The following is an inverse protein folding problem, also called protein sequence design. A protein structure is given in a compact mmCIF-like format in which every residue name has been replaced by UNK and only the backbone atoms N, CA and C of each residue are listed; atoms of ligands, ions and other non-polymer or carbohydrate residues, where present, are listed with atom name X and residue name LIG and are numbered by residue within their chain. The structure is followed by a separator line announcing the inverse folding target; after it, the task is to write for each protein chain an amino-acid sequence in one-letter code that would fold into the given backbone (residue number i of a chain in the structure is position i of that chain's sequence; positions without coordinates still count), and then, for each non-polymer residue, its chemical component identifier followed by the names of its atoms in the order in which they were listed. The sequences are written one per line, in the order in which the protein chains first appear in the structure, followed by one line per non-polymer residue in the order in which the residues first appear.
data_IF_003307554589
#
_entry.id   IF_003307554589
#
_cell.length_a   1.000
_cell.length_b   1.000
_cell.length_c   1.000
_cell.angle_alpha   90.00
_cell.angle_beta   90.00
_cell.angle_gamma   90.00
#
_symmetry.space_group_name_H-M   'P 1'
#
loop_
_entity.id
_entity.type
_entity.pdbx_description
1 polymer ?
#
# COMPACT_ATOMS: atom_id res chain seq x y z
N UNK A 1 -34.59 14.06 -8.66
CA UNK A 1 -33.81 12.58 -8.06
C UNK A 1 -32.82 12.75 -8.80
N UNK A 2 -31.52 12.53 -8.27
CA UNK A 2 -29.99 12.89 -8.66
C UNK A 2 -29.65 11.15 -9.31
N UNK A 3 -28.21 11.55 -9.77
CA UNK A 3 -28.29 10.11 -10.63
C UNK A 3 -27.71 9.43 -9.30
N UNK A 4 -27.25 9.79 -8.03
CA UNK A 4 -26.96 9.07 -7.32
C UNK A 4 -28.06 8.31 -6.42
N UNK A 5 -29.34 9.01 -6.70
CA UNK A 5 -30.24 8.04 -5.88
C UNK A 5 -30.80 7.16 -6.46
N UNK A 6 -31.05 7.76 -7.86
CA UNK A 6 -31.20 6.73 -9.00
C UNK A 6 -30.26 5.30 -9.03
N UNK A 7 -28.80 5.36 -8.37
CA UNK A 7 -27.91 4.00 -8.66
C UNK A 7 -28.21 3.46 -7.17
N UNK A 8 -28.65 4.13 -6.19
CA UNK A 8 -29.19 3.03 -4.79
C UNK A 8 -30.19 2.45 -4.95
N UNK A 9 -31.36 2.87 -5.93
CA UNK A 9 -32.46 2.33 -6.27
C UNK A 9 -32.35 0.94 -6.86
N UNK A 10 -31.77 1.33 -8.32
CA UNK A 10 -30.73 0.31 -8.82
C UNK A 10 -30.71 -0.61 -8.08
N UNK A 11 -29.62 -0.46 -7.83
CA UNK A 11 -28.19 -1.57 -6.55
C UNK A 11 -29.43 -2.56 -6.19
N UNK A 12 -30.19 -1.50 -4.98
CA UNK A 12 -31.18 -1.96 -3.97
C UNK A 12 -31.87 -3.40 -5.08
N UNK A 13 -32.39 -3.20 -5.32
CA UNK A 13 -33.95 -3.68 -6.53
C UNK A 13 -32.60 -5.21 -7.42
N UNK A 14 -31.70 -4.89 -7.54
CA UNK A 14 -30.98 -6.04 -7.90
C UNK A 14 -30.80 -6.72 -6.56
N UNK A 15 -29.86 -6.30 -5.84
CA UNK A 15 -29.27 -6.98 -4.39
C UNK A 15 -30.99 -7.79 -3.71
N UNK A 16 -32.21 -7.10 -4.02
CA UNK A 16 -33.40 -7.66 -3.59
C UNK A 16 -33.68 -9.06 -4.12
N UNK A 17 -33.36 -9.42 -5.67
CA UNK A 17 -33.79 -10.27 -6.39
C UNK A 17 -32.60 -11.40 -6.90
N UNK A 18 -31.25 -11.23 -6.37
CA UNK A 18 -30.14 -11.93 -6.17
C UNK A 18 -30.44 -12.93 -5.30
N UNK A 19 -30.14 -14.14 -5.63
CA UNK A 19 -29.47 -15.31 -4.77
C UNK A 19 -28.51 -15.32 -4.16
N UNK A 20 -28.58 -15.19 -2.49
CA UNK A 20 -27.78 -14.96 -1.19
C UNK A 20 -26.52 -15.39 -1.61
N UNK A 21 -26.28 -16.61 -2.39
CA UNK A 21 -24.75 -16.58 -2.51
C UNK A 21 -24.22 -16.15 -3.64
N UNK A 22 -24.77 -15.02 -4.41
CA UNK A 22 -24.52 -14.55 -5.73
C UNK A 22 -24.18 -13.00 -4.92
N UNK A 23 -25.17 -12.61 -4.28
CA UNK A 23 -24.44 -11.49 -3.31
C UNK A 23 -23.61 -11.44 -2.39
N UNK A 24 -23.29 -12.55 -1.56
CA UNK A 24 -21.91 -12.88 -0.63
C UNK A 24 -20.81 -12.98 -1.90
N UNK A 25 -20.82 -13.75 -3.20
CA UNK A 25 -19.46 -13.49 -4.05
C UNK A 25 -19.22 -12.05 -4.57
N UNK A 26 -20.63 -11.27 -4.70
CA UNK A 26 -20.14 -9.77 -4.75
C UNK A 26 -19.65 -8.98 -3.83
N UNK A 27 -20.07 -9.32 -2.73
CA UNK A 27 -19.27 -8.59 -1.56
C UNK A 27 -17.85 -8.57 -1.22
N UNK A 28 -17.65 -10.19 -1.67
CA UNK A 28 -16.24 -10.75 -1.39
C UNK A 28 -15.12 -9.74 -2.55
N UNK A 29 -15.78 -10.05 -3.85
CA UNK A 29 -15.09 -9.46 -4.83
C UNK A 29 -14.97 -8.03 -4.45
N UNK A 30 -15.88 -7.30 -4.27
CA UNK A 30 -15.88 -5.94 -3.91
C UNK A 30 -14.64 -5.33 -2.76
N UNK A 31 -14.39 -6.67 -1.73
CA UNK A 31 -13.37 -6.13 -0.42
C UNK A 31 -12.03 -6.78 -1.47
N UNK A 32 -12.45 -7.74 -2.12
CA UNK A 32 -10.67 -8.13 -2.82
C UNK A 32 -10.55 -7.27 -3.18
N UNK A 33 -11.43 -6.20 -4.14
CA UNK A 33 -10.83 -5.24 -4.88
C UNK A 33 -11.05 -3.44 -3.86
N UNK A 34 -11.41 -3.71 -3.29
CA UNK A 34 -11.32 -2.29 -1.56
C UNK A 34 -9.48 -2.74 -1.31
N UNK A 35 -9.75 -4.28 -1.19
CA UNK A 35 -8.12 -4.56 -0.84
C UNK A 35 -6.91 -4.77 -1.58
N UNK A 36 -7.13 -4.71 -2.98
CA UNK A 36 -6.48 -4.41 -4.11
C UNK A 36 -5.81 -2.88 -3.91
N UNK A 37 -6.97 -2.01 -4.08
CA UNK A 37 -6.53 -0.37 -4.14
C UNK A 37 -6.27 -0.03 -2.84
N UNK A 38 -6.46 -0.67 -1.55
CA UNK A 38 -5.75 -0.20 -0.44
C UNK A 38 -4.31 -0.78 -0.64
N UNK A 39 -3.83 -1.63 -1.41
CA UNK A 39 -2.27 -2.36 -1.56
C UNK A 39 -1.47 -1.10 -2.80
N UNK A 40 -2.23 -0.94 -2.96
CA UNK A 40 -1.79 0.15 -4.13
C UNK A 40 -1.08 1.48 -3.46
N UNK A 41 -2.28 2.13 -2.44
CA UNK A 41 -1.64 2.80 -2.12
C UNK A 41 -0.50 2.83 -0.97
N UNK A 42 -0.25 1.58 -0.24
CA UNK A 42 0.76 1.42 0.33
C UNK A 42 2.09 0.98 -0.31
N UNK A 43 1.74 0.86 -1.43
CA UNK A 43 3.23 0.33 -1.84
C UNK A 43 3.33 1.99 -3.26
N UNK A 44 4.47 2.19 -3.18
CA UNK A 44 5.02 3.74 -3.70
C UNK A 44 6.11 3.01 -5.35
N UNK A 45 6.32 1.97 -5.19
CA UNK A 45 6.91 1.42 -6.43
C UNK A 45 7.81 -0.30 -6.16
N UNK A 46 8.36 -0.22 -6.77
CA UNK A 46 9.11 -1.82 -6.96
C UNK A 46 10.92 -1.62 -6.85
N UNK A 47 11.32 -2.52 -6.42
CA UNK A 47 12.65 -2.61 -6.15
C UNK A 47 13.40 -3.61 -7.54
N UNK A 48 14.61 -3.71 -8.29
CA UNK A 48 14.98 -4.24 -9.53
C UNK A 48 14.31 -5.65 -9.23
N UNK A 49 14.63 -5.84 -8.41
CA UNK A 49 14.24 -7.22 -7.94
C UNK A 49 12.50 -7.64 -8.29
N UNK A 50 12.42 -6.83 -8.41
CA UNK A 50 10.68 -6.40 -8.47
C UNK A 50 9.57 -6.92 -7.05
N UNK A 51 10.56 -6.72 -6.49
CA UNK A 51 9.74 -6.77 -4.83
C UNK A 51 9.25 -5.32 -4.27
N UNK A 52 7.81 -5.10 -3.82
CA UNK A 52 7.13 -4.05 -3.70
C UNK A 52 7.88 -2.94 -2.61
N UNK A 53 7.75 -1.72 -2.97
CA UNK A 53 8.29 -0.63 -1.92
C UNK A 53 7.15 -0.06 -1.15
N UNK A 54 7.05 -0.48 0.25
CA UNK A 54 6.11 -0.27 1.03
C UNK A 54 6.31 1.04 1.40
N UNK A 55 5.23 2.13 1.64
CA UNK A 55 5.37 3.41 2.02
C UNK A 55 5.38 3.62 3.06
N UNK A 56 5.63 2.74 4.25
CA UNK A 56 5.62 2.66 5.39
C UNK A 56 7.03 2.35 5.87
N UNK A 57 7.31 2.04 5.54
CA UNK A 57 9.35 1.10 5.33
C UNK A 57 9.89 2.23 4.69
N UNK A 58 9.54 2.72 3.46
CA UNK A 58 10.15 3.82 3.38
C UNK A 58 10.02 5.32 4.15
N UNK A 59 9.17 5.62 4.53
CA UNK A 59 8.76 6.65 5.71
C UNK A 59 9.86 6.48 7.11
N UNK A 60 9.88 5.18 7.41
CA UNK A 60 10.84 4.70 8.12
C UNK A 60 12.42 4.88 8.05
N UNK A 61 13.06 4.47 6.28
CA UNK A 61 14.21 5.05 6.23
C UNK A 61 14.48 6.29 6.15
N UNK A 62 13.70 7.02 5.66
CA UNK A 62 13.49 8.31 5.80
C UNK A 62 13.90 9.03 6.99
N UNK A 63 13.10 8.73 8.29
CA UNK A 63 13.24 9.29 9.70
C UNK A 63 14.62 8.52 10.20
N UNK A 64 14.98 7.41 10.16
CA UNK A 64 16.17 6.82 10.66
C UNK A 64 17.62 7.74 10.01
N UNK A 65 17.14 7.87 8.86
CA UNK A 65 18.48 8.86 7.80
C UNK A 65 18.46 10.37 8.88
N UNK A 66 17.30 10.85 8.86
CA UNK A 66 17.49 12.22 9.06
C UNK A 66 17.77 11.78 10.68
N UNK A 67 17.64 11.47 11.75
CA UNK A 67 18.42 10.82 13.01
C UNK A 67 19.64 10.64 12.83
N UNK A 68 19.95 9.91 12.21
CA UNK A 68 21.22 9.20 11.89
C UNK A 68 22.21 11.03 11.33
N UNK A 69 21.93 11.64 10.41
CA UNK A 69 22.01 13.05 10.19
C UNK A 69 22.39 13.86 11.30
N UNK A 70 21.06 13.69 12.06
CA UNK A 70 21.04 14.91 13.19
C UNK A 70 21.93 14.38 14.34
N UNK A 71 21.97 13.44 14.35
CA UNK A 71 23.04 13.33 15.46
C UNK A 71 24.31 12.58 15.16
N UNK A 72 25.02 13.08 13.93
CA UNK A 72 26.22 12.62 13.29
C UNK A 72 27.08 11.34 13.06
N UNK A 73 26.00 10.83 13.22
CA UNK A 73 25.76 8.80 12.95
C UNK A 73 25.81 8.89 11.72
N UNK A 74 26.19 9.59 10.43
CA UNK A 74 26.21 9.20 8.77
C UNK A 74 27.27 8.11 9.04
N UNK A 75 27.03 6.88 7.96
CA UNK A 75 28.60 6.41 7.27
C UNK A 75 28.71 7.85 6.42
N UNK A 76 30.75 7.74 5.96
CA UNK A 76 31.00 8.47 5.45
C UNK A 76 32.04 7.70 4.88
N UNK A 77 32.28 7.93 3.90
CA UNK A 77 33.35 7.39 2.61
C UNK A 77 34.60 6.82 3.39
N UNK A 78 35.12 7.31 4.02
CA UNK A 78 36.33 6.62 4.91
C UNK A 78 35.68 5.43 5.88
N UNK A 79 34.67 6.11 7.05
CA UNK A 79 34.34 4.80 7.58
C UNK A 79 34.32 3.55 6.73
N UNK A 80 33.48 3.95 5.37
CA UNK A 80 32.97 2.51 5.00
C UNK A 80 34.04 1.98 4.21
N UNK A 81 35.06 2.67 3.96
CA UNK A 81 36.29 1.78 3.07
C UNK A 81 37.12 0.84 4.46
N UNK A 82 37.02 1.70 5.89
CA UNK A 82 37.75 1.15 7.00
C UNK A 82 37.40 -0.47 7.15
N UNK A 83 36.07 -0.04 7.12
CA UNK A 83 35.13 -1.05 6.94
C UNK A 83 35.02 -2.66 6.38
N UNK A 84 35.32 -2.41 5.41
CA UNK A 84 35.57 -2.80 4.18
C UNK A 84 36.93 -3.96 4.03
N UNK A 85 38.10 -3.04 4.64
CA UNK A 85 39.14 -3.97 4.71
C UNK A 85 39.18 -4.21 5.86
N UNK A 86 37.89 -4.31 6.50
CA UNK A 86 38.40 -5.48 7.88
C UNK A 86 37.28 -6.27 7.72
N UNK A 87 36.84 -6.72 6.07
CA UNK A 87 35.93 -7.64 5.60
C UNK A 87 37.03 -8.93 5.63
#
# INVERSE_FOLDING_TARGET
MSINDLRIEIISWVTSQSDEKLLTRIKETIDDIDFEEKSKSLVIGKRPNNSPVIKSEFLKCIQQAEHQIQNNEFLTLENFESEVESW
#
